data_IF_075695810236
#
_entry.id   IF_075695810236
#
_cell.length_a   1.000
_cell.length_b   1.000
_cell.length_c   1.000
_cell.angle_alpha   90.00
_cell.angle_beta   90.00
_cell.angle_gamma   90.00
#
_symmetry.space_group_name_H-M   'P 1'
#
loop_
_entity.id
_entity.type
_entity.pdbx_description
1 polymer ?
#
# COMPACT_ATOMS: atom_id res chain seq x y z
N UNK A 1 -42.42 -10.62 -13.94
CA UNK A 1 -41.45 -9.84 -14.23
C UNK A 1 -40.81 -9.02 -13.38
N UNK A 2 -40.29 -9.50 -12.17
CA UNK A 2 -39.95 -8.39 -11.03
C UNK A 2 -38.46 -8.16 -11.08
N UNK A 3 -37.86 -6.93 -11.57
CA UNK A 3 -36.18 -6.23 -11.85
C UNK A 3 -35.78 -6.73 -10.78
N UNK A 4 -35.05 -7.73 -10.32
CA UNK A 4 -33.99 -6.98 -8.96
C UNK A 4 -32.87 -6.50 -9.53
N UNK A 5 -33.06 -5.43 -8.57
CA UNK A 5 -31.63 -4.20 -8.88
C UNK A 5 -30.51 -4.56 -8.22
N UNK A 6 -29.03 -4.96 -9.41
CA UNK A 6 -28.12 -5.52 -8.65
C UNK A 6 -27.28 -4.32 -7.87
N UNK A 7 -26.97 -4.71 -6.50
CA UNK A 7 -26.13 -3.71 -5.97
C UNK A 7 -24.80 -3.86 -6.21
N UNK A 8 -23.88 -2.84 -6.36
CA UNK A 8 -22.58 -3.16 -6.30
C UNK A 8 -21.69 -3.73 -5.17
N UNK A 9 -20.26 -4.07 -5.15
CA UNK A 9 -19.71 -4.28 -3.83
C UNK A 9 -19.38 -3.07 -2.72
N UNK A 10 -20.01 -1.74 -3.28
CA UNK A 10 -19.17 -0.53 -3.05
C UNK A 10 -20.72 -0.66 -1.90
N UNK A 11 -20.88 -1.20 -0.55
CA UNK A 11 -22.08 -1.23 -0.22
C UNK A 11 -21.53 0.13 1.12
N UNK A 12 -22.90 0.54 1.17
CA UNK A 12 -22.52 2.09 2.53
C UNK A 12 -22.77 0.89 3.75
N UNK A 13 -21.21 1.48 4.76
CA UNK A 13 -21.37 0.70 5.79
C UNK A 13 -22.04 1.38 6.82
N UNK A 14 -22.96 0.53 8.06
CA UNK A 14 -24.23 1.03 8.45
C UNK A 14 -23.14 2.54 9.50
N UNK A 15 -24.38 3.31 9.47
CA UNK A 15 -24.32 4.29 10.09
C UNK A 15 -24.39 4.22 11.24
N UNK A 16 -23.24 4.59 12.19
CA UNK A 16 -22.64 5.19 13.40
C UNK A 16 -23.13 5.77 13.90
N UNK A 17 -24.59 6.39 14.53
CA UNK A 17 -25.21 7.15 15.45
C UNK A 17 -24.74 8.12 15.07
N UNK A 18 -25.55 9.25 15.03
CA UNK A 18 -25.11 10.98 15.13
C UNK A 18 -25.24 11.67 16.45
N UNK A 19 -24.35 12.03 17.16
CA UNK A 19 -24.50 12.79 18.21
C UNK A 19 -24.85 14.17 18.12
N UNK A 20 -25.10 14.93 19.24
CA UNK A 20 -26.08 16.47 18.90
C UNK A 20 -24.91 17.17 19.08
N UNK A 21 -25.22 18.89 18.87
CA UNK A 21 -24.43 19.59 18.43
C UNK A 21 -23.81 20.78 19.82
N UNK A 22 -22.36 20.55 19.98
CA UNK A 22 -21.90 21.21 21.59
C UNK A 22 -22.01 22.63 21.00
N UNK A 23 -22.39 23.09 22.13
CA UNK A 23 -22.58 24.89 22.64
C UNK A 23 -21.42 25.88 22.34
N UNK A 24 -21.61 26.84 21.80
CA UNK A 24 -20.34 27.71 21.52
C UNK A 24 -20.16 28.60 23.03
N UNK A 25 -18.50 28.35 23.12
CA UNK A 25 -18.58 29.15 24.63
C UNK A 25 -16.94 30.33 24.23
N UNK A 26 -17.33 31.55 23.72
CA UNK A 26 -16.63 32.40 23.65
C UNK A 26 -15.91 32.34 25.09
N UNK A 27 -14.38 32.47 24.94
CA UNK A 27 -13.06 33.37 26.01
C UNK A 27 -12.36 34.13 25.59
N UNK A 28 -12.21 35.34 25.84
CA UNK A 28 -11.30 36.51 25.18
C UNK A 28 -9.95 36.29 25.86
N UNK A 29 -9.10 36.35 24.69
CA UNK A 29 -7.26 36.37 25.08
C UNK A 29 -6.98 37.64 26.03
N UNK A 30 -6.20 37.21 26.72
CA UNK A 30 -5.14 38.13 27.41
C UNK A 30 -3.93 38.05 27.29
N UNK A 31 -3.61 38.77 26.76
CA UNK A 31 -2.09 39.07 26.84
C UNK A 31 -0.99 39.71 28.09
N UNK A 32 -0.09 38.58 28.50
CA UNK A 32 1.36 38.97 29.24
C UNK A 32 2.11 38.60 28.71
N UNK A 33 2.85 39.45 28.63
CA UNK A 33 4.57 39.67 28.57
C UNK A 33 5.18 39.42 29.47
N UNK A 34 6.02 38.73 29.35
CA UNK A 34 6.84 37.99 30.57
C UNK A 34 8.55 38.39 29.42
N UNK A 35 9.73 39.43 30.37
CA UNK A 35 10.51 39.44 29.83
C UNK A 35 11.60 38.09 30.55
N UNK A 36 12.89 38.42 29.66
CA UNK A 36 13.64 37.07 29.50
C UNK A 36 14.67 37.32 30.94
N UNK A 37 14.79 36.44 31.25
CA UNK A 37 16.40 36.35 32.74
C UNK A 37 17.76 35.42 31.62
N UNK A 38 18.96 35.90 32.17
CA UNK A 38 19.53 34.94 31.18
C UNK A 38 20.09 33.68 32.30
N UNK A 39 19.49 32.54 31.65
CA UNK A 39 20.18 31.42 32.69
C UNK A 39 21.51 30.72 31.47
N UNK A 40 22.09 30.88 32.55
CA UNK A 40 23.71 30.25 32.15
C UNK A 40 23.23 28.78 32.12
N UNK A 41 23.26 28.17 31.67
CA UNK A 41 23.13 26.37 31.13
C UNK A 41 24.24 25.83 30.86
N UNK A 42 25.24 25.27 32.01
CA UNK A 42 26.71 24.52 31.92
C UNK A 42 25.78 23.14 31.19
N UNK A 43 25.87 23.34 29.81
CA UNK A 43 25.42 21.97 29.27
C UNK A 43 26.75 20.52 28.96
N UNK A 44 26.63 19.85 30.29
CA UNK A 44 27.22 18.81 30.21
C UNK A 44 26.60 17.41 29.29
N UNK A 45 27.36 17.82 27.91
CA UNK A 45 27.10 16.46 27.26
C UNK A 45 26.86 15.33 27.55
N UNK A 46 26.10 14.47 27.66
CA UNK A 46 26.17 12.88 27.94
C UNK A 46 25.81 12.61 26.75
N UNK A 47 26.90 12.06 25.81
CA UNK A 47 26.26 11.21 24.17
C UNK A 47 26.13 9.41 24.84
N UNK A 48 24.46 9.85 25.04
CA UNK A 48 24.09 8.46 25.47
C UNK A 48 23.75 8.25 23.72
N UNK A 49 24.90 6.99 23.41
CA UNK A 49 24.83 6.17 22.31
C UNK A 49 23.85 5.36 22.72
N UNK A 50 22.41 6.24 21.81
CA UNK A 50 21.52 4.92 22.63
C UNK A 50 21.44 4.25 21.08
N UNK A 51 22.53 3.02 20.54
CA UNK A 51 21.90 2.58 19.32
C UNK A 51 20.81 2.21 19.36
N UNK A 52 19.54 2.63 18.68
CA UNK A 52 18.43 2.20 18.27
C UNK A 52 19.02 0.35 17.32
N UNK A 53 18.81 -0.55 18.28
CA UNK A 53 18.73 -1.87 17.40
C UNK A 53 17.49 -1.55 16.16
N UNK A 54 18.23 -1.12 15.20
CA UNK A 54 17.66 -1.51 14.04
C UNK A 54 16.95 -2.26 13.39
N UNK A 55 15.68 -2.94 14.03
CA UNK A 55 15.22 -4.30 13.86
C UNK A 55 15.36 -4.33 12.43
N UNK A 56 16.92 -5.81 11.90
CA UNK A 56 16.79 -6.14 10.62
C UNK A 56 15.82 -6.07 9.88
N UNK A 57 15.71 -5.47 8.92
CA UNK A 57 14.56 -6.30 7.49
C UNK A 57 14.52 -7.86 7.70
N UNK A 58 13.65 -8.29 7.60
CA UNK A 58 13.22 -9.92 7.33
C UNK A 58 13.94 -10.44 6.23
N UNK A 59 14.64 -11.51 6.66
CA UNK A 59 15.37 -11.76 5.38
C UNK A 59 14.49 -12.01 3.84
N UNK A 60 13.60 -12.76 3.73
CA UNK A 60 12.81 -13.07 2.82
C UNK A 60 12.57 -11.96 2.22
N UNK A 61 12.46 -10.89 2.71
CA UNK A 61 11.82 -9.22 1.96
C UNK A 61 13.66 -8.61 1.40
N UNK A 62 14.76 -9.11 2.56
CA UNK A 62 15.51 -8.48 1.53
C UNK A 62 16.03 -9.12 0.30
N UNK A 63 16.01 -10.22 0.29
CA UNK A 63 16.53 -11.21 -1.05
C UNK A 63 15.06 -10.75 -2.18
N UNK A 64 13.60 -10.44 -1.82
CA UNK A 64 13.17 -10.17 -2.94
C UNK A 64 13.29 -8.68 -3.31
N UNK A 65 13.52 -7.78 -2.39
CA UNK A 65 14.15 -6.44 -2.76
C UNK A 65 15.60 -6.75 -3.53
N UNK A 66 16.54 -7.19 -3.55
CA UNK A 66 17.90 -7.71 -3.97
C UNK A 66 17.13 -7.74 -5.47
N UNK A 67 16.43 -8.59 -5.71
CA UNK A 67 16.08 -9.17 -7.14
C UNK A 67 14.90 -8.22 -8.04
N UNK A 68 14.40 -7.27 -7.43
CA UNK A 68 13.22 -6.30 -7.88
C UNK A 68 13.75 -5.60 -8.75
N UNK A 69 12.62 -5.92 -10.10
CA UNK A 69 12.54 -4.96 -10.88
C UNK A 69 12.18 -3.68 -10.97
N UNK A 70 12.95 -2.67 -11.37
CA UNK A 70 12.57 -1.12 -10.89
C UNK A 70 12.74 -0.28 -12.31
N UNK A 71 13.08 -0.92 -13.40
CA UNK A 71 12.60 -0.29 -14.99
C UNK A 71 11.44 -0.76 -15.90
N UNK A 72 10.57 -0.18 -16.13
CA UNK A 72 9.41 -0.54 -17.23
C UNK A 72 9.27 0.34 -17.63
N UNK A 73 8.73 -0.18 -19.07
CA UNK A 73 8.03 0.70 -20.54
C UNK A 73 7.32 1.51 -20.06
N UNK A 74 6.17 2.71 -20.24
CA UNK A 74 5.61 3.02 -20.19
C UNK A 74 4.06 2.48 -20.66
N UNK A 75 4.58 1.46 -21.67
CA UNK A 75 3.30 0.50 -22.15
C UNK A 75 3.52 -0.12 -21.21
N UNK A 76 3.82 -1.02 -20.14
CA UNK A 76 3.81 -2.03 -19.36
C UNK A 76 3.17 -1.46 -18.33
N UNK A 77 3.86 0.08 -17.61
CA UNK A 77 3.31 1.08 -16.76
C UNK A 77 1.49 1.10 -16.84
N UNK A 78 1.03 1.45 -17.92
CA UNK A 78 -0.21 2.05 -18.63
C UNK A 78 -1.24 0.80 -18.90
N UNK A 79 -0.63 -0.58 -19.40
CA UNK A 79 -1.06 -2.05 -19.25
C UNK A 79 -1.61 -2.29 -17.43
N UNK A 80 -0.87 -2.33 -17.21
CA UNK A 80 -1.20 -2.17 -15.89
C UNK A 80 -2.27 -1.50 -14.54
N UNK A 81 -1.59 -0.16 -15.13
CA UNK A 81 -2.61 0.39 -14.43
C UNK A 81 -4.39 0.29 -14.94
N UNK A 82 -4.35 0.28 -15.87
CA UNK A 82 -5.74 0.27 -16.50
C UNK A 82 -6.05 -1.77 -16.43
N UNK A 83 -5.56 -2.25 -15.79
CA UNK A 83 -5.86 -3.96 -15.50
C UNK A 83 -6.32 -3.81 -13.82
N UNK A 84 -5.53 -3.21 -12.80
CA UNK A 84 -5.52 -3.02 -11.86
C UNK A 84 -6.27 -1.68 -10.92
N UNK A 85 -6.57 -0.77 -11.34
CA UNK A 85 -6.54 0.72 -10.79
C UNK A 85 -8.11 0.76 -11.82
N UNK A 86 -8.39 0.64 -12.58
CA UNK A 86 -9.86 0.67 -12.81
C UNK A 86 -10.61 -0.50 -13.46
N UNK A 87 -10.66 -1.45 -13.26
CA UNK A 87 -10.84 -2.83 -12.97
C UNK A 87 -11.66 -3.00 -11.37
N UNK A 88 -12.31 -3.96 -11.08
CA UNK A 88 -12.71 -4.15 -9.70
C UNK A 88 -12.49 -6.22 -9.60
N UNK A 89 -12.14 -6.72 -9.07
CA UNK A 89 -11.92 -8.30 -8.87
C UNK A 89 -13.22 -8.84 -8.28
N UNK A 90 -14.38 -8.28 -7.36
CA UNK A 90 -15.25 -8.38 -7.67
C UNK A 90 -16.30 -7.22 -7.51
N UNK A 91 -17.03 -7.85 -8.93
CA UNK A 91 -18.34 -7.25 -9.25
C UNK A 91 -19.58 -7.60 -9.17
N UNK A 92 -20.45 -6.93 -8.32
CA UNK A 92 -21.86 -7.22 -8.16
C UNK A 92 -22.25 -6.64 -9.08
N UNK A 93 -22.58 -6.93 -10.22
CA UNK A 93 -23.40 -5.91 -11.15
C UNK A 93 -22.64 -6.11 -12.41
N UNK A 94 -23.20 -4.80 -13.44
CA UNK A 94 -22.74 -4.78 -15.06
C UNK A 94 -21.14 -4.12 -14.50
N UNK A 95 -20.02 -4.48 -15.05
CA UNK A 95 -18.73 -4.00 -14.91
C UNK A 95 -18.52 -2.78 -14.94
N UNK A 96 -17.79 -1.94 -14.17
CA UNK A 96 -17.59 -0.26 -13.71
C UNK A 96 -16.38 -0.16 -13.90
N UNK A 97 -15.88 -0.08 -14.84
CA UNK A 97 -14.25 0.60 -15.37
C UNK A 97 -14.23 2.04 -14.81
N UNK A 98 -13.54 2.78 -14.28
CA UNK A 98 -13.72 4.09 -13.56
C UNK A 98 -12.56 3.73 -12.25
N UNK A 99 -11.59 5.09 -12.12
CA UNK A 99 -10.96 5.40 -11.78
C UNK A 99 -11.71 5.88 -9.96
N UNK A 100 -11.37 5.09 -8.99
CA UNK A 100 -11.42 5.21 -7.52
C UNK A 100 -10.28 5.48 -6.74
N UNK A 101 -10.22 6.88 -6.41
CA UNK A 101 -9.47 7.28 -5.14
C UNK A 101 -10.19 8.08 -4.15
N UNK A 102 -9.23 8.43 -3.02
CA UNK A 102 -9.79 9.48 -2.24
C UNK A 102 -9.07 10.80 -2.13
N UNK A 103 -10.11 11.78 -2.41
CA UNK A 103 -9.82 13.19 -2.67
C UNK A 103 -9.93 13.75 -1.55
N UNK A 104 -9.88 12.96 -0.50
CA UNK A 104 -9.65 13.93 0.88
C UNK A 104 -8.32 13.52 1.66
N UNK A 105 -8.09 13.69 2.89
CA UNK A 105 -6.60 13.26 4.13
C UNK A 105 -6.91 11.58 3.98
N UNK A 106 -6.45 10.63 3.93
CA UNK A 106 -6.64 9.26 4.54
C UNK A 106 -6.25 9.14 6.18
N UNK A 107 -6.96 8.99 6.93
CA UNK A 107 -6.63 8.75 8.39
C UNK A 107 -6.80 7.09 8.58
N UNK A 108 -5.95 6.66 9.41
CA UNK A 108 -5.98 5.11 9.07
C UNK A 108 -6.21 5.04 10.79
N UNK A 109 -7.61 4.11 11.51
CA UNK A 109 -7.60 3.57 12.04
C UNK A 109 -7.24 2.42 12.46
N UNK A 110 -6.54 1.83 13.59
CA UNK A 110 -5.57 0.51 13.42
C UNK A 110 -6.64 0.07 15.27
N UNK A 111 -7.68 -1.24 14.68
CA UNK A 111 -8.71 -1.95 15.30
C UNK A 111 -7.83 -2.96 15.85
N UNK A 112 -7.29 -3.24 16.90
CA UNK A 112 -6.51 -4.31 17.67
C UNK A 112 -6.73 -4.68 18.79
N UNK A 113 -7.07 -6.33 19.07
CA UNK A 113 -6.63 -6.62 20.08
C UNK A 113 -5.71 -7.96 19.70
N UNK A 114 -5.48 -8.30 18.34
CA UNK A 114 -4.94 -9.85 18.66
C UNK A 114 -3.13 -9.58 19.17
N UNK A 115 -2.57 -11.16 18.99
CA UNK A 115 -1.49 -11.32 19.44
C UNK A 115 -0.79 -11.95 17.78
N UNK A 116 0.59 -11.65 17.77
CA UNK A 116 1.32 -10.64 18.09
C UNK A 116 1.05 -9.03 17.94
N UNK A 117 1.24 -8.08 18.73
CA UNK A 117 0.58 -6.92 18.57
C UNK A 117 1.81 -6.42 17.18
N UNK A 118 0.66 -5.92 16.04
CA UNK A 118 1.59 -5.78 14.82
C UNK A 118 1.43 -4.20 14.45
N UNK A 119 1.02 -3.37 15.34
CA UNK A 119 0.45 -1.66 15.15
C UNK A 119 1.83 -1.14 14.94
N UNK A 120 2.74 -1.54 15.37
CA UNK A 120 4.56 -0.87 15.13
C UNK A 120 4.41 -1.11 13.57
N UNK A 121 4.13 -2.42 12.96
CA UNK A 121 4.86 -2.98 11.53
C UNK A 121 3.75 -2.27 10.53
N UNK A 122 2.26 -1.61 11.03
CA UNK A 122 1.38 -1.32 9.83
C UNK A 122 1.80 0.05 9.94
N UNK A 123 2.29 0.63 11.26
CA UNK A 123 2.75 2.19 11.08
C UNK A 123 3.72 2.76 9.95
N UNK A 124 4.70 1.73 10.50
CA UNK A 124 6.44 1.82 9.63
C UNK A 124 5.58 1.65 8.16
N UNK A 125 4.46 0.40 7.73
CA UNK A 125 4.45 0.39 6.33
C UNK A 125 2.98 1.61 5.57
N UNK A 126 2.43 2.36 6.72
CA UNK A 126 1.98 3.79 6.29
C UNK A 126 2.70 4.68 6.09
N UNK A 127 3.48 4.68 6.88
CA UNK A 127 5.00 5.49 6.57
C UNK A 127 5.66 5.64 5.26
N UNK A 128 5.76 4.10 4.96
CA UNK A 128 6.91 4.25 3.99
C UNK A 128 5.67 4.37 2.50
N UNK A 129 4.16 4.17 2.36
CA UNK A 129 3.42 4.37 1.59
C UNK A 129 3.54 5.87 1.40
N UNK A 130 3.73 6.39 2.36
CA UNK A 130 3.36 8.12 2.29
C UNK A 130 4.69 8.65 2.10
N UNK A 131 5.55 7.63 1.89
CA UNK A 131 7.01 8.52 1.36
C UNK A 131 6.99 8.46 0.29
N UNK A 132 6.49 7.33 -0.06
CA UNK A 132 6.75 6.73 -1.59
C UNK A 132 5.56 7.11 -2.69
N UNK A 133 4.66 8.22 -2.30
CA UNK A 133 3.40 8.01 -3.30
C UNK A 133 3.11 9.73 -3.20
N UNK A 134 3.19 10.27 -3.83
CA UNK A 134 3.40 11.54 -4.11
C UNK A 134 1.59 12.30 -4.10
N UNK A 135 1.48 13.28 -3.93
CA UNK A 135 -0.20 14.13 -3.55
C UNK A 135 -1.15 13.04 -2.72
N UNK A 136 -0.04 11.87 -1.86
CA UNK A 136 -1.36 11.03 -0.83
C UNK A 136 -0.50 11.67 0.76
N UNK A 137 -1.68 12.32 1.42
CA UNK A 137 -1.93 12.46 2.44
C UNK A 137 -2.96 11.40 2.93
N UNK A 138 -1.52 10.55 3.64
CA UNK A 138 -1.68 9.11 5.13
C UNK A 138 -1.05 9.62 5.78
N UNK A 139 -1.83 9.00 6.97
CA UNK A 139 -1.22 9.01 7.99
C UNK A 139 -2.60 8.29 9.12
N UNK A 140 -1.76 7.29 10.23
CA UNK A 140 -2.17 6.94 11.03
C UNK A 140 -2.86 7.89 12.31
N UNK A 141 -4.10 7.81 12.76
CA UNK A 141 -4.64 8.09 13.74
C UNK A 141 -4.68 7.62 14.86
N UNK A 142 -5.00 7.92 16.49
CA UNK A 142 -5.87 7.42 17.44
C UNK A 142 -7.21 7.90 17.14
N UNK A 143 -7.78 8.67 16.81
CA UNK A 143 -8.95 9.00 17.00
C UNK A 143 -9.99 8.41 15.91
N UNK A 144 -10.68 7.25 16.54
CA UNK A 144 -11.89 6.70 15.47
C UNK A 144 -12.57 7.66 14.79
N UNK A 145 -13.61 8.65 15.18
CA UNK A 145 -14.23 9.45 14.67
C UNK A 145 -13.48 10.44 13.60
N UNK A 146 -12.16 10.89 13.23
CA UNK A 146 -11.35 11.08 12.26
C UNK A 146 -11.21 9.81 11.04
N UNK A 147 -11.42 8.97 11.60
CA UNK A 147 -10.83 8.01 10.48
C UNK A 147 -11.97 7.77 9.77
N UNK A 148 -11.10 7.87 7.74
CA UNK A 148 -12.01 7.36 7.02
C UNK A 148 -11.19 5.94 6.67
N UNK A 149 -10.52 5.37 6.77
CA UNK A 149 -9.42 4.01 6.48
C UNK A 149 -9.50 3.47 8.02
N UNK A 150 -10.31 2.01 8.27
CA UNK A 150 -10.34 1.18 9.65
C UNK A 150 -9.47 -0.23 9.16
N UNK A 151 -8.45 -0.56 9.47
CA UNK A 151 -7.84 -1.51 9.35
C UNK A 151 -7.61 -3.00 10.92
N UNK A 152 -8.36 -3.52 10.36
CA UNK A 152 -8.84 -4.38 11.67
C UNK A 152 -7.49 -5.16 12.17
N UNK A 153 -6.93 -5.72 12.69
CA UNK A 153 -5.95 -6.97 13.58
C UNK A 153 -6.47 -7.79 13.84
N UNK A 154 -6.59 -9.31 13.77
CA UNK A 154 -7.19 -10.09 14.03
C UNK A 154 -6.40 -11.40 14.48
N UNK A 155 -6.66 -12.35 14.61
CA UNK A 155 -6.04 -13.78 14.87
C UNK A 155 -6.84 -14.67 13.28
N UNK A 156 -5.70 -14.99 12.75
CA UNK A 156 -6.71 -16.00 11.33
C UNK A 156 -7.99 -16.65 11.43
N UNK A 157 -7.73 -17.26 12.80
CA UNK A 157 -8.67 -17.87 13.27
C UNK A 157 -10.35 -17.24 13.70
N UNK A 158 -9.73 -16.00 13.94
CA UNK A 158 -11.28 -14.73 13.90
C UNK A 158 -11.31 -14.74 12.25
N UNK A 159 -10.86 -14.48 11.45
CA UNK A 159 -11.30 -13.81 9.94
C UNK A 159 -12.52 -13.89 9.58
N UNK A 160 -12.54 -15.37 9.34
CA UNK A 160 -14.11 -15.02 9.22
C UNK A 160 -15.21 -15.16 9.51
N UNK A 161 -15.39 -15.11 11.22
CA UNK A 161 -16.27 -14.08 11.93
C UNK A 161 -16.01 -12.89 11.94
N UNK A 162 -15.01 -12.52 11.75
CA UNK A 162 -14.85 -10.52 11.75
C UNK A 162 -15.72 -10.34 10.26
N UNK A 163 -15.58 -11.07 9.36
CA UNK A 163 -15.56 -10.86 7.79
C UNK A 163 -17.41 -10.60 7.89
N UNK A 164 -17.71 -11.59 8.93
CA UNK A 164 -19.78 -11.90 8.99
C UNK A 164 -20.06 -11.21 9.84
N UNK A 165 -19.28 -10.30 10.99
CA UNK A 165 -19.77 -9.29 11.76
C UNK A 165 -19.83 -7.83 10.74
N UNK A 166 -19.01 -8.16 9.94
CA UNK A 166 -18.79 -6.78 9.46
C UNK A 166 -20.17 -6.46 8.22
N UNK A 167 -19.91 -7.78 7.62
CA UNK A 167 -20.76 -7.78 5.79
C UNK A 167 -22.12 -8.62 6.26
N UNK A 168 -22.37 -9.20 7.34
CA UNK A 168 -23.35 -10.12 7.71
C UNK A 168 -22.88 -11.09 6.94
N UNK A 169 -24.06 -12.37 7.59
CA UNK A 169 -23.96 -13.85 6.74
C UNK A 169 -23.99 -14.30 5.37
N UNK A 170 -24.75 -13.23 4.37
CA UNK A 170 -25.39 -14.08 3.42
C UNK A 170 -23.97 -12.90 1.85
N UNK A 171 -23.51 -12.23 2.46
CA UNK A 171 -22.38 -11.57 2.09
C UNK A 171 -21.43 -12.13 2.35
N UNK A 172 -20.86 -12.38 3.73
CA UNK A 172 -19.66 -13.49 4.02
C UNK A 172 -19.71 -14.70 3.31
N UNK A 173 -20.80 -15.09 2.94
CA UNK A 173 -20.47 -16.74 2.37
C UNK A 173 -20.51 -16.01 1.00
N UNK A 174 -20.90 -15.30 0.33
CA UNK A 174 -20.44 -14.56 -1.28
C UNK A 174 -18.84 -14.89 -0.58
N UNK A 175 -18.84 -13.73 -0.18
CA UNK A 175 -16.91 -13.27 -0.41
C UNK A 175 -15.99 -14.50 0.31
N UNK A 176 -16.24 -15.35 0.97
CA UNK A 176 -15.87 -16.78 1.19
C UNK A 176 -15.85 -17.76 0.04
N UNK A 177 -16.91 -17.56 -0.84
CA UNK A 177 -16.67 -18.77 -2.07
C UNK A 177 -16.33 -17.96 -3.43
N UNK A 178 -16.26 -16.98 -3.11
CA UNK A 178 -15.45 -15.78 -4.42
C UNK A 178 -14.10 -15.98 -4.26
N UNK A 179 -13.62 -15.57 -3.57
CA UNK A 179 -12.54 -14.88 -2.57
C UNK A 179 -11.26 -15.87 -2.09
N UNK A 180 -12.29 -17.00 -1.50
CA UNK A 180 -11.24 -17.47 -0.57
C UNK A 180 -10.49 -16.73 0.60
N UNK A 181 -10.97 -15.78 0.89
CA UNK A 181 -9.72 -14.93 1.54
C UNK A 181 -8.76 -15.03 2.86
N UNK A 182 -7.66 -14.60 2.36
CA UNK A 182 -7.05 -14.77 3.31
C UNK A 182 -6.61 -13.75 4.40
N UNK A 183 -7.00 -12.11 3.95
CA UNK A 183 -7.09 -10.93 3.88
C UNK A 183 -8.53 -10.48 3.56
N UNK A 184 -8.44 -8.99 3.50
CA UNK A 184 -9.70 -8.58 3.00
C UNK A 184 -9.74 -7.03 2.54
N UNK A 185 -9.79 -6.29 2.19
CA UNK A 185 -10.15 -5.07 2.04
C UNK A 185 -11.71 -4.55 1.40
N UNK A 186 -12.13 -3.49 1.80
CA UNK A 186 -13.18 -3.16 1.14
C UNK A 186 -13.16 -1.66 1.17
N UNK A 187 -13.86 -1.06 0.06
CA UNK A 187 -14.19 0.64 -0.25
C UNK A 187 -15.65 0.70 0.09
N UNK A 188 -15.60 1.71 0.50
CA UNK A 188 -17.27 2.74 0.27
C UNK A 188 -17.16 4.04 -0.56
N UNK A 189 -17.53 4.25 -1.74
CA UNK A 189 -18.06 5.30 -2.96
C UNK A 189 -19.00 6.16 -2.72
N UNK A 190 -18.75 7.68 -3.21
CA UNK A 190 -19.56 7.77 -3.84
C UNK A 190 -19.98 7.73 -4.46
N UNK A 191 -21.40 8.61 -5.54
CA UNK A 191 -21.82 8.32 -6.61
C UNK A 191 -20.57 9.08 -8.02
N UNK A 192 -19.68 9.96 -7.03
CA UNK A 192 -18.87 10.21 -8.16
C UNK A 192 -17.52 9.42 -7.91
N UNK A 193 -17.27 8.31 -7.54
CA UNK A 193 -16.33 7.32 -7.15
C UNK A 193 -15.22 7.55 -6.33
N UNK A 194 -15.17 8.58 -5.58
CA UNK A 194 -14.49 9.28 -4.54
C UNK A 194 -14.60 8.16 -3.33
N UNK A 195 -13.39 7.57 -3.02
CA UNK A 195 -13.60 6.40 -1.98
C UNK A 195 -13.66 7.74 -0.50
N UNK A 196 -14.56 7.36 -0.04
CA UNK A 196 -15.23 7.68 1.53
C UNK A 196 -14.65 7.22 2.65
N UNK A 197 -14.86 5.50 2.64
CA UNK A 197 -14.22 4.75 3.70
C UNK A 197 -13.34 3.80 2.99
N UNK A 198 -12.61 3.30 3.70
CA UNK A 198 -11.86 1.83 3.40
C UNK A 198 -12.06 1.17 4.76
N UNK A 199 -12.17 -0.12 4.44
CA UNK A 199 -11.29 -1.02 5.88
C UNK A 199 -10.59 -2.24 5.24
N UNK A 200 -9.79 -2.41 5.88
CA UNK A 200 -8.48 -3.63 5.97
C UNK A 200 -8.85 -4.67 6.87
N UNK A 201 -9.02 -6.08 7.01
CA UNK A 201 -9.03 -6.85 7.62
C UNK A 201 -7.79 -7.84 7.39
N UNK A 202 -7.06 -7.93 8.32
CA UNK A 202 -4.98 -8.41 8.32
C UNK A 202 -5.31 -9.48 9.57
N UNK A 203 -5.19 -10.74 9.45
CA UNK A 203 -4.75 -11.50 10.37
C UNK A 203 -3.20 -11.51 10.40
N UNK A 204 -2.86 -11.66 12.17
CA UNK A 204 -1.53 -10.66 12.26
C UNK A 204 -0.60 -12.22 12.67
N UNK A 205 -1.27 -13.39 12.74
CA UNK A 205 -0.10 -14.49 13.65
C UNK A 205 0.02 -15.76 12.37
N UNK A 206 0.07 -15.02 10.81
CA UNK A 206 0.50 -16.10 9.99
C UNK A 206 1.74 -15.77 9.76
N UNK A 207 2.88 -15.11 10.74
CA UNK A 207 4.26 -14.61 10.34
C UNK A 207 4.61 -13.34 9.83
N UNK A 208 5.68 -12.82 9.98
CA UNK A 208 6.38 -11.56 9.86
C UNK A 208 6.19 -10.92 7.81
N UNK A 209 7.03 -11.93 7.45
CA UNK A 209 6.71 -11.67 5.82
C UNK A 209 5.58 -12.09 5.12
N UNK A 210 4.29 -12.72 5.77
CA UNK A 210 3.03 -12.52 5.49
C UNK A 210 2.43 -11.78 6.16
N UNK A 211 2.30 -11.29 7.02
CA UNK A 211 2.10 -9.70 7.80
C UNK A 211 2.10 -8.90 6.44
N UNK A 212 3.60 -8.38 6.24
CA UNK A 212 3.67 -7.28 5.66
C UNK A 212 3.47 -7.31 4.25
N UNK A 213 3.74 -8.72 3.65
CA UNK A 213 3.09 -8.70 2.41
C UNK A 213 1.74 -8.52 2.37
N UNK A 214 0.19 -9.20 2.73
CA UNK A 214 -0.85 -8.69 3.05
C UNK A 214 -1.07 -7.36 3.41
N UNK A 215 -0.11 -6.41 4.45
CA UNK A 215 -1.03 -5.52 5.09
C UNK A 215 -0.61 -4.53 3.64
N UNK A 216 0.47 -4.60 2.68
CA UNK A 216 0.62 -3.49 1.58
C UNK A 216 -0.31 -3.66 0.49
N UNK A 217 -0.65 -5.10 0.17
CA UNK A 217 -1.44 -5.33 -0.48
C UNK A 217 -2.94 -4.41 -0.31
N UNK A 218 -3.67 -5.01 1.24
CA UNK A 218 -4.99 -4.62 1.35
C UNK A 218 -4.72 -3.31 1.60
N UNK A 219 -3.67 -2.30 1.99
CA UNK A 219 -3.60 -1.24 2.42
C UNK A 219 -3.88 -0.03 1.02
N UNK A 220 -2.54 -0.73 0.27
CA UNK A 220 -3.28 -0.27 -1.28
C UNK A 220 -4.35 -0.81 -2.20
N UNK A 221 -5.07 -1.83 -1.84
CA UNK A 221 -6.66 -1.50 -2.43
C UNK A 221 -7.30 -1.08 -1.89
N UNK A 222 -7.69 -0.45 -0.42
CA UNK A 222 -7.97 0.42 0.25
C UNK A 222 -7.94 1.46 -0.36
N UNK A 223 -6.98 2.18 -0.91
CA UNK A 223 -6.54 3.21 -1.56
C UNK A 223 -7.23 3.46 -2.76
N UNK A 224 -7.33 2.05 -3.55
CA UNK A 224 -8.07 2.78 -4.85
C UNK A 224 -7.90 1.49 -5.74
N UNK A 225 -6.35 0.88 -5.95
CA UNK A 225 -6.10 -0.50 -6.87
C UNK A 225 -6.65 -1.85 -6.49
N UNK A 226 -7.66 -2.01 -7.15
CA UNK A 226 -8.64 -2.92 -6.69
C UNK A 226 -8.81 -3.79 -7.49
N UNK A 227 -8.23 -4.10 -8.59
CA UNK A 227 -8.49 -5.29 -9.50
C UNK A 227 -6.87 -6.33 -8.63
N UNK A 228 -7.18 -7.48 -9.18
CA UNK A 228 -6.49 -8.65 -9.02
C UNK A 228 -5.91 -9.49 -10.52
N UNK A 229 -4.55 -9.32 -10.97
CA UNK A 229 -4.60 -9.61 -12.81
C UNK A 229 -3.04 -10.57 -12.79
N UNK A 230 -3.36 -12.28 -12.78
CA UNK A 230 -2.18 -12.64 -12.86
C UNK A 230 -1.34 -13.02 -14.07
N UNK A 231 -1.83 -11.86 -15.17
CA UNK A 231 -0.82 -11.86 -16.16
C UNK A 231 0.25 -10.96 -16.04
N UNK A 232 0.07 -10.17 -14.70
CA UNK A 232 1.30 -9.18 -14.51
C UNK A 232 2.30 -9.65 -13.47
N UNK A 233 3.50 -10.27 -13.67
CA UNK A 233 4.31 -11.27 -12.80
C UNK A 233 5.04 -10.25 -12.25
N UNK A 234 4.95 -8.81 -11.69
CA UNK A 234 6.06 -8.02 -11.22
C UNK A 234 4.97 -6.69 -9.98
N UNK A 235 3.91 -7.24 -10.06
CA UNK A 235 3.08 -6.41 -9.04
C UNK A 235 2.43 -7.62 -7.69
N UNK A 236 2.12 -7.21 -6.50
CA UNK A 236 1.70 -7.71 -5.35
C UNK A 236 0.02 -8.13 -5.79
N UNK A 237 -0.44 -7.31 -6.73
CA UNK A 237 -1.94 -7.77 -7.04
C UNK A 237 -2.08 -8.68 -8.01
N UNK A 238 -0.89 -10.02 -7.90
CA UNK A 238 -1.04 -10.96 -8.54
C UNK A 238 -0.73 -12.12 -7.76
N UNK A 239 -1.91 -13.16 -6.78
CA UNK A 239 -1.69 -14.21 -6.01
C UNK A 239 -0.86 -14.79 -6.46
N UNK A 240 0.16 -15.10 -7.24
CA UNK A 240 1.61 -15.59 -7.41
C UNK A 240 2.49 -15.12 -6.87
N UNK A 241 2.23 -13.64 -6.98
CA UNK A 241 3.61 -12.74 -6.33
C UNK A 241 3.55 -12.56 -5.02
N UNK A 242 4.46 -12.94 -3.94
CA UNK A 242 4.62 -11.70 -2.94
C UNK A 242 6.06 -11.34 -2.31
N UNK A 243 5.99 -9.99 -2.52
CA UNK A 243 6.48 -9.08 -2.18
C UNK A 243 6.98 -8.82 -1.09
N UNK A 244 6.16 -8.33 0.00
CA UNK A 244 6.81 -8.08 1.67
C UNK A 244 6.71 -6.41 1.47
N UNK A 245 6.87 -5.96 0.63
CA UNK A 245 7.24 -4.58 0.67
C UNK A 245 6.57 -3.71 -0.68
N UNK A 246 6.91 -2.72 -0.20
CA UNK A 246 6.04 -1.55 -1.35
C UNK A 246 7.33 -1.95 -2.52
N UNK A 247 7.18 -2.40 -3.82
CA UNK A 247 7.63 -2.65 -4.56
C UNK A 247 7.74 -1.22 -5.98
N UNK A 248 8.75 -0.95 -6.83
CA UNK A 248 9.00 -0.23 -7.56
C UNK A 248 7.46 -0.34 -8.67
N UNK A 249 7.21 -1.01 -8.91
CA UNK A 249 6.40 -1.18 -10.04
C UNK A 249 5.05 -0.90 -9.62
N UNK A 250 4.30 -1.09 -8.02
CA UNK A 250 3.20 -0.68 -7.84
C UNK A 250 3.10 0.82 -7.30
N UNK A 251 4.57 0.98 -6.86
CA UNK A 251 4.64 2.93 -6.72
C UNK A 251 4.54 3.61 -7.76
N UNK A 252 4.82 3.24 -9.14
CA UNK A 252 3.86 3.19 -10.39
C UNK A 252 2.66 3.73 -10.25
N UNK A 253 2.08 2.71 -9.81
CA UNK A 253 0.48 2.39 -9.81
C UNK A 253 0.03 3.27 -8.47
N UNK A 254 0.23 3.59 -7.91
CA UNK A 254 -0.07 4.53 -7.05
C UNK A 254 0.02 5.71 -7.32
N UNK A 255 1.78 6.02 -7.42
CA UNK A 255 1.66 7.52 -7.87
C UNK A 255 0.77 8.22 -9.41
N UNK A 256 0.63 7.30 -10.38
CA UNK A 256 -0.28 7.08 -11.30
C UNK A 256 -1.73 7.89 -10.91
N UNK A 257 -2.34 7.16 -9.98
CA UNK A 257 -3.50 7.10 -9.65
C UNK A 257 -3.94 8.45 -8.84
N UNK A 258 -2.89 8.88 -7.51
CA UNK A 258 -2.68 10.14 -7.34
C UNK A 258 -2.23 11.44 -7.63
N UNK A 259 -1.87 11.48 -9.30
CA UNK A 259 -1.61 12.31 -9.87
C UNK A 259 -2.53 13.63 -9.91
N UNK A 260 -2.69 14.46 -9.89
CA UNK A 260 -3.67 15.55 -9.82
C UNK A 260 -4.40 15.96 -10.89
N UNK A 261 -3.83 15.08 -12.06
CA UNK A 261 -4.41 15.12 -13.07
C UNK A 261 -5.74 13.98 -13.42
N UNK A 262 -5.29 12.94 -12.65
CA UNK A 262 -6.23 11.53 -12.61
C UNK A 262 -6.99 11.90 -11.43
N UNK A 263 -8.77 12.01 -12.14
CA UNK A 263 -9.58 12.71 -11.12
C UNK A 263 -10.62 11.06 -10.73
N UNK A 264 -11.36 10.86 -9.95
CA UNK A 264 -12.01 9.72 -9.43
C UNK A 264 -13.23 9.99 -10.68
N UNK A 265 -13.78 8.48 -10.95
CA UNK A 265 -14.71 9.00 -11.97
C UNK A 265 -14.30 8.86 -13.39
N UNK A 266 -13.19 9.51 -13.85
CA UNK A 266 -12.56 8.98 -14.80
C UNK A 266 -12.84 7.81 -15.57
N UNK A 267 -13.23 7.46 -16.85
CA UNK A 267 -12.76 6.38 -17.90
C UNK A 267 -11.74 6.36 -18.17
N UNK A 268 -11.46 4.77 -18.94
CA UNK A 268 -10.48 4.53 -19.50
C UNK A 268 -9.42 5.51 -20.44
N UNK A 269 -10.76 6.22 -21.09
CA UNK A 269 -10.49 7.41 -22.22
C UNK A 269 -10.15 8.83 -21.89
N UNK A 270 -10.95 9.07 -20.57
CA UNK A 270 -10.34 10.50 -19.46
C UNK A 270 -8.74 10.15 -19.46
N UNK A 271 -8.50 8.95 -18.81
CA UNK A 271 -6.88 8.89 -18.34
C UNK A 271 -6.45 8.37 -19.61
N UNK A 272 -6.44 7.99 -20.67
CA UNK A 272 -5.67 7.92 -22.15
C UNK A 272 -4.79 9.22 -22.49
N UNK A 273 -5.75 10.12 -22.18
CA UNK A 273 -5.71 11.60 -22.94
C UNK A 273 -4.48 12.51 -22.32
N UNK A 274 -4.51 12.27 -20.56
CA UNK A 274 -3.57 12.91 -19.71
C UNK A 274 -2.48 11.62 -19.41
N UNK A 275 -2.60 10.75 -19.61
CA UNK A 275 -1.32 9.65 -19.42
C UNK A 275 -0.17 9.73 -19.80
N UNK A 276 0.14 9.95 -20.35
CA UNK A 276 1.69 10.88 -21.33
C UNK A 276 2.54 11.51 -20.67
N UNK A 277 1.42 12.43 -20.24
CA UNK A 277 2.06 13.64 -18.85
C UNK A 277 2.42 12.78 -17.57
N UNK A 278 1.32 12.32 -17.26
CA UNK A 278 1.60 11.21 -15.89
C UNK A 278 2.13 10.65 -15.38
N UNK A 279 2.86 10.20 -17.01
CA UNK A 279 3.95 8.85 -16.50
C UNK A 279 5.12 9.18 -16.58
N UNK A 280 5.31 10.83 -17.08
CA UNK A 280 6.64 11.49 -17.17
C UNK A 280 7.09 12.05 -16.02
N UNK A 281 6.05 12.74 -14.79
CA UNK A 281 5.75 12.87 -14.13
C UNK A 281 5.95 11.51 -12.97
N UNK A 282 5.56 10.63 -12.78
CA UNK A 282 5.68 9.22 -11.86
C UNK A 282 6.87 8.90 -12.17
N UNK A 283 7.41 8.83 -13.32
CA UNK A 283 8.99 8.19 -13.54
C UNK A 283 9.98 8.16 -12.98
N UNK A 284 9.84 10.09 -13.18
CA UNK A 284 10.63 11.11 -12.64
C UNK A 284 10.40 10.50 -10.54
N UNK A 285 9.26 10.78 -10.25
CA UNK A 285 9.55 10.38 -8.95
C UNK A 285 9.71 9.29 -8.54
N UNK A 286 9.34 8.29 -8.99
CA UNK A 286 9.46 7.00 -8.66
C UNK A 286 11.36 6.68 -8.90
N UNK A 287 11.67 7.18 -9.89
CA UNK A 287 13.26 6.83 -9.71
C UNK A 287 14.04 7.45 -8.70
N UNK A 288 13.13 8.90 -8.03
CA UNK A 288 13.82 9.48 -7.40
C UNK A 288 13.70 8.83 -5.88
N UNK A 289 12.92 7.81 -5.76
CA UNK A 289 13.02 7.05 -4.52
C UNK A 289 13.22 5.41 -4.40
N UNK A 290 13.33 5.07 -5.75
CA UNK A 290 14.65 3.64 -5.71
C UNK A 290 15.29 4.45 -6.39
N UNK A 291 16.71 4.89 -6.03
CA UNK A 291 17.88 5.07 -6.73
C UNK A 291 18.89 3.87 -6.92
N UNK A 292 19.17 3.91 -8.13
CA UNK A 292 19.88 2.42 -8.66
C UNK A 292 21.02 1.96 -7.70
N UNK A 293 21.00 0.87 -7.27
CA UNK A 293 22.13 0.30 -5.87
C UNK A 293 23.13 0.61 -7.54
N UNK A 294 24.31 1.31 -7.14
CA UNK A 294 25.54 0.81 -7.88
C UNK A 294 25.96 -0.72 -8.13
N UNK A 295 25.95 -0.84 -9.06
CA UNK A 295 26.37 -2.63 -8.99
C UNK A 295 27.86 -2.26 -8.14
N UNK A 296 28.02 -2.64 -6.69
CA UNK A 296 29.40 -2.89 -6.21
C UNK A 296 30.05 -3.73 -7.13
N UNK A 297 30.84 -3.36 -7.98
CA UNK A 297 31.47 -3.87 -9.10
C UNK A 297 31.81 -5.51 -8.82
N UNK A 298 31.52 -6.51 -9.14
CA UNK A 298 32.03 -8.22 -9.31
C UNK A 298 33.34 -7.52 -10.10
N UNK A 299 34.63 -7.68 -10.16
CA UNK A 299 35.61 -7.46 -10.91
C UNK A 299 35.09 -8.91 -11.26
N UNK A 300 34.91 -8.93 -12.77
CA UNK A 300 35.02 -9.77 -13.71
C UNK A 300 36.85 -10.62 -12.95
N UNK A 301 37.09 -11.14 -12.32
CA UNK A 301 38.64 -12.11 -12.41
C UNK A 301 38.42 -13.14 -13.71
N UNK A 302 38.89 -12.34 -15.05
CA UNK A 302 39.29 -12.92 -15.88
C UNK A 302 39.77 -14.56 -15.36
N UNK A 303 39.31 -15.91 -16.13
CA UNK A 303 39.72 -16.57 -16.01
C UNK A 303 41.14 -16.94 -16.55
N UNK A 304 42.57 -17.33 -15.58
CA UNK A 304 43.91 -17.53 -16.13
C UNK A 304 43.61 -18.12 -17.64
N UNK A 305 44.02 -17.40 -18.76
CA UNK A 305 44.46 -18.53 -19.59
C UNK A 305 45.59 -19.66 -19.70
N UNK A 306 44.69 -20.85 -20.10
CA UNK A 306 45.48 -22.05 -20.52
C UNK A 306 46.64 -22.19 -20.94
N UNK A 307 47.84 -21.79 -19.89
CA UNK A 307 49.27 -22.02 -20.45
C UNK A 307 49.54 -23.74 -21.37
N UNK A 308 49.20 -23.27 -22.61
CA UNK A 308 49.23 -24.57 -23.54
C UNK A 308 50.91 -25.12 -23.63
N UNK A 309 50.99 -26.44 -22.94
CA UNK A 309 52.18 -27.55 -22.89
C UNK A 309 52.73 -27.67 -24.25
N UNK A 310 54.06 -27.74 -24.45
CA UNK A 310 54.31 -28.14 -25.49
C UNK A 310 54.51 -29.87 -25.96
N UNK A 311 54.37 -30.19 -26.84
CA UNK A 311 54.28 -31.50 -27.56
C UNK A 311 55.61 -32.21 -26.92
N UNK A 312 55.21 -33.46 -26.88
CA UNK A 312 56.08 -34.09 -26.97
C UNK A 312 55.34 -35.68 -27.70
N UNK A 313 56.46 -35.94 -28.51
CA UNK A 313 56.45 -36.26 -29.63
C UNK A 313 56.40 -37.76 -30.24
N UNK A 314 55.87 -38.30 -31.34
CA UNK A 314 55.52 -39.67 -31.70
C UNK A 314 56.92 -40.52 -31.73
N UNK A 315 56.86 -41.56 -31.25
CA UNK A 315 57.32 -42.76 -31.66
C UNK A 315 56.72 -43.70 -31.91
N UNK A 316 56.68 -44.03 -33.38
CA UNK A 316 56.34 -45.19 -33.98
C UNK A 316 57.07 -46.64 -33.79
N UNK A 317 56.16 -47.64 -33.26
CA UNK A 317 56.56 -49.02 -33.74
C UNK A 317 54.88 -49.49 -33.79
#
# INVERSE_FOLDING_TARGET
MVSRGKTDFVTPLPLAHALPPSAKGSVAATRRVCKPMPVILIAMALVMIGGSAANAENPEISHRRASERTDFTNDETKDGFFKIAIKAELQIGAPVERVRKFDAPVRIFVDSKALPDRRSDLASIVADIRSRVNHLDVAVTDDRQTANFVVRLVAERDLGRTIRSLYGSDRAKQIQRSLHPQCLSGIGKDKLYRIRRAEAILPVDAGEFTFHDRAYEELLQGLGVINDDPSIPWTMFNDDVQMGFFDAYDQYLLNILYDPRICAGMKKEDVDRVLPDVLATTRAWVTSKNPRRANVGGSRTTPPEDRAQPGLGARTD
#
